data_IF_050788898341
#
_entry.id   IF_050788898341
#
_cell.length_a   1.000
_cell.length_b   1.000
_cell.length_c   1.000
_cell.angle_alpha   90.00
_cell.angle_beta   90.00
_cell.angle_gamma   90.00
#
_symmetry.space_group_name_H-M   'P 1'
#
loop_
_entity.id
_entity.type
_entity.pdbx_description
1 polymer ?
#
# COMPACT_ATOMS: atom_id res chain seq x y z
N UNK A 1 9.77 7.81 -21.88
CA UNK A 1 9.45 8.22 -21.36
C UNK A 1 9.46 8.11 -19.22
N UNK A 2 10.20 8.35 -18.70
CA UNK A 2 10.38 7.97 -17.56
C UNK A 2 9.67 8.87 -16.60
N UNK A 3 8.65 7.82 -15.82
CA UNK A 3 8.16 8.72 -14.68
C UNK A 3 9.06 9.25 -13.84
N UNK A 4 9.20 10.68 -13.49
CA UNK A 4 9.72 10.84 -12.08
C UNK A 4 9.52 10.34 -11.25
N UNK A 5 10.30 9.23 -10.55
CA UNK A 5 10.31 8.46 -9.34
C UNK A 5 9.39 9.20 -8.07
N UNK A 6 9.79 10.81 -7.65
CA UNK A 6 9.07 11.37 -6.78
C UNK A 6 7.61 11.40 -7.14
N UNK A 7 7.44 11.56 -8.70
CA UNK A 7 5.89 11.87 -9.13
C UNK A 7 4.92 10.90 -8.38
N UNK A 8 5.55 9.36 -8.75
CA UNK A 8 4.96 7.95 -8.27
C UNK A 8 4.22 8.18 -7.06
N UNK A 9 5.14 8.44 -6.15
CA UNK A 9 4.40 8.66 -4.64
C UNK A 9 3.76 9.30 -4.03
N UNK A 10 3.60 10.80 -4.98
CA UNK A 10 3.01 11.85 -4.91
C UNK A 10 1.70 11.47 -5.72
N UNK A 11 1.66 10.62 -6.64
CA UNK A 11 0.11 10.58 -7.25
C UNK A 11 -0.80 9.32 -6.45
N UNK A 12 0.50 8.21 -6.42
CA UNK A 12 -0.56 7.74 -5.60
C UNK A 12 -1.26 7.75 -4.29
N UNK A 13 -0.30 8.62 -3.04
CA UNK A 13 -1.12 9.03 -2.23
C UNK A 13 -2.58 10.48 -2.50
N UNK A 14 -2.07 10.76 -4.01
CA UNK A 14 -3.22 11.71 -4.35
C UNK A 14 -4.56 10.67 -4.06
N UNK A 15 -4.03 9.69 -4.58
CA UNK A 15 -5.30 9.28 -5.80
C UNK A 15 -6.11 8.24 -4.37
N UNK A 16 -5.33 7.73 -3.59
CA UNK A 16 -5.20 7.24 -2.35
C UNK A 16 -6.31 8.16 -1.51
N UNK A 17 -6.09 9.08 -1.44
CA UNK A 17 -6.68 10.34 -0.71
C UNK A 17 -7.80 10.66 -1.19
N UNK A 18 -8.45 11.03 -2.58
CA UNK A 18 -9.45 11.15 -3.48
C UNK A 18 -10.37 9.96 -3.24
N UNK A 19 -10.24 9.07 -3.66
CA UNK A 19 -10.61 7.96 -3.60
C UNK A 19 -11.39 6.93 -1.86
N UNK A 20 -10.53 7.38 -0.70
CA UNK A 20 -10.92 7.32 0.47
C UNK A 20 -11.69 8.40 0.49
N UNK A 21 -11.70 9.52 0.16
CA UNK A 21 -13.06 10.46 0.58
C UNK A 21 -13.93 10.28 0.14
N UNK A 22 -14.17 10.00 -1.20
CA UNK A 22 -15.16 9.62 -2.03
C UNK A 22 -16.04 7.98 -1.36
N UNK A 23 -15.10 7.38 -0.74
CA UNK A 23 -16.04 6.14 -0.08
C UNK A 23 -16.75 6.27 0.80
N UNK A 24 -15.83 7.13 1.55
CA UNK A 24 -16.58 7.75 3.17
C UNK A 24 -17.99 8.77 3.15
N UNK A 25 -18.19 8.89 1.57
CA UNK A 25 -19.58 9.90 1.27
C UNK A 25 -20.07 9.59 2.28
N UNK A 26 -20.86 7.91 2.38
CA UNK A 26 -21.53 7.51 2.94
C UNK A 26 -21.25 6.74 4.14
N UNK A 27 -21.84 6.68 5.68
CA UNK A 27 -21.49 6.16 6.77
C UNK A 27 -21.97 4.43 6.79
N UNK A 28 -21.17 4.20 5.86
CA UNK A 28 -21.53 2.06 6.13
C UNK A 28 -20.86 1.46 6.97
N UNK A 29 -19.62 1.79 6.82
CA UNK A 29 -17.79 1.35 6.74
C UNK A 29 -18.23 0.75 8.07
N UNK A 30 -17.41 -0.04 9.13
CA UNK A 30 -17.40 0.01 10.56
C UNK A 30 -16.00 1.24 10.65
N UNK A 31 -15.83 1.29 11.43
CA UNK A 31 -14.82 2.21 12.18
C UNK A 31 -13.47 1.98 12.44
N UNK A 32 -13.09 0.95 12.19
CA UNK A 32 -11.94 0.23 12.05
C UNK A 32 -11.40 0.10 10.16
N UNK A 33 -11.98 0.67 9.62
CA UNK A 33 -12.23 0.55 8.01
C UNK A 33 -11.46 2.12 7.67
N UNK A 34 -12.43 3.29 8.57
CA UNK A 34 -11.82 4.99 8.62
C UNK A 34 -10.19 4.78 8.88
N UNK A 35 -10.10 4.17 10.23
CA UNK A 35 -8.95 4.11 10.97
C UNK A 35 -7.79 3.79 9.90
N UNK A 36 -8.33 2.62 9.18
CA UNK A 36 -7.37 1.68 8.63
C UNK A 36 -6.93 2.28 7.13
N UNK A 37 -8.02 3.48 6.62
CA UNK A 37 -7.86 4.29 5.27
C UNK A 37 -6.72 5.41 5.79
N UNK A 38 -6.89 6.08 6.90
CA UNK A 38 -6.52 7.21 7.42
C UNK A 38 -4.93 6.90 7.83
N UNK A 39 -4.52 5.55 8.50
CA UNK A 39 -3.12 5.37 8.51
C UNK A 39 -2.86 4.96 7.32
N UNK A 40 -3.00 4.34 6.69
CA UNK A 40 -2.53 4.66 5.29
C UNK A 40 -1.93 5.66 4.51
N UNK A 41 -3.09 6.71 4.65
CA UNK A 41 -2.94 8.18 4.19
C UNK A 41 -1.29 8.58 4.78
N UNK A 42 -1.33 8.49 6.51
CA UNK A 42 -0.29 9.64 7.19
C UNK A 42 0.64 8.72 6.70
N UNK A 43 1.07 7.28 6.30
CA UNK A 43 2.27 6.68 6.08
C UNK A 43 2.32 6.79 4.65
N UNK A 44 1.56 7.14 3.65
CA UNK A 44 1.76 7.91 2.46
C UNK A 44 2.45 9.51 2.53
N UNK A 45 2.40 9.88 3.51
CA UNK A 45 2.57 11.85 3.52
C UNK A 45 3.97 10.93 4.05
N UNK A 46 4.28 10.12 5.11
CA UNK A 46 5.59 10.19 5.49
C UNK A 46 6.84 9.57 4.57
N UNK A 47 5.83 8.99 3.67
CA UNK A 47 6.65 8.23 2.84
C UNK A 47 7.45 9.14 1.95
N UNK A 48 6.26 10.49 1.12
CA UNK A 48 6.64 11.25 0.03
C UNK A 48 7.73 11.93 0.85
N UNK A 49 7.73 12.61 2.34
CA UNK A 49 8.57 13.37 2.91
C UNK A 49 9.93 12.55 2.70
N UNK A 50 10.12 11.45 3.26
CA UNK A 50 11.28 10.58 3.51
C UNK A 50 11.34 9.41 2.33
N UNK A 51 11.74 10.51 0.88
CA UNK A 51 11.85 9.35 0.07
C UNK A 51 13.05 8.51 0.25
N UNK A 52 13.80 8.82 0.33
CA UNK A 52 14.98 7.84 0.55
C UNK A 52 15.05 7.01 1.84
N UNK A 53 14.17 6.40 2.05
CA UNK A 53 13.76 5.38 3.49
C UNK A 53 13.23 3.97 2.65
N UNK A 54 13.77 3.13 2.14
CA UNK A 54 13.25 1.60 1.88
C UNK A 54 12.11 1.07 2.96
N UNK A 55 12.68 1.43 4.71
CA UNK A 55 11.68 0.82 5.38
C UNK A 55 10.56 1.11 5.16
N UNK A 56 10.06 2.61 5.10
CA UNK A 56 9.06 3.47 5.12
C UNK A 56 8.09 2.70 3.80
N UNK A 57 8.65 2.79 2.78
CA UNK A 57 7.88 1.81 1.51
C UNK A 57 7.78 0.29 1.96
N UNK A 58 8.33 -0.17 3.01
CA UNK A 58 8.30 -1.72 3.36
C UNK A 58 7.18 -1.87 4.49
N UNK A 59 7.14 -0.71 5.34
CA UNK A 59 6.31 -0.41 6.01
C UNK A 59 4.55 -0.48 5.43
N UNK A 60 5.23 1.00 4.58
CA UNK A 60 3.46 1.26 3.94
C UNK A 60 3.10 0.29 2.76
N UNK A 61 3.75 -0.93 2.15
CA UNK A 61 2.94 -2.42 1.09
C UNK A 61 2.57 -3.04 2.74
N UNK A 62 2.74 -3.90 3.91
CA UNK A 62 2.22 -4.82 4.70
C UNK A 62 1.23 -3.85 5.20
N UNK A 63 1.42 -2.45 5.63
CA UNK A 63 0.37 -1.77 5.85
C UNK A 63 -1.22 -2.23 4.71
N UNK A 64 -0.69 -1.67 3.92
CA UNK A 64 -1.54 -1.68 2.87
C UNK A 64 -1.98 -3.57 2.43
N UNK A 65 -1.17 -4.17 2.12
CA UNK A 65 -1.72 -5.68 2.44
C UNK A 65 -2.42 -6.05 3.34
N UNK A 66 -2.15 -5.69 4.31
CA UNK A 66 -3.28 -6.01 5.95
C UNK A 66 -4.65 -5.61 5.77
N UNK A 67 -4.53 -4.05 5.14
CA UNK A 67 -5.64 -3.46 4.62
C UNK A 67 -6.74 -3.84 3.70
N UNK A 68 -6.11 -4.42 2.64
CA UNK A 68 -6.88 -5.74 1.28
C UNK A 68 -7.74 -6.07 2.36
N UNK A 69 -7.22 -7.22 3.35
CA UNK A 69 -7.89 -7.85 4.11
C UNK A 69 -8.89 -7.72 4.45
N UNK A 70 -8.80 -6.49 5.45
CA UNK A 70 -9.77 -5.83 6.37
C UNK A 70 -10.81 -4.92 5.59
N UNK A 71 -10.27 -4.21 4.33
CA UNK A 71 -11.89 -4.05 3.32
C UNK A 71 -12.51 -5.06 2.68
N UNK A 72 -12.15 -6.19 2.41
CA UNK A 72 -12.39 -7.20 1.98
C UNK A 72 -13.71 -7.81 2.66
N UNK A 73 -13.19 -8.31 4.09
CA UNK A 73 -14.19 -8.49 5.17
C UNK A 73 -15.35 -7.45 5.54
N UNK A 74 -14.96 -6.37 5.84
CA UNK A 74 -15.70 -5.40 6.15
C UNK A 74 -16.55 -4.86 4.97
N UNK A 75 -15.89 -4.37 3.61
CA UNK A 75 -17.73 -4.63 2.19
C UNK A 75 -18.01 -5.64 2.79
N UNK A 76 -17.56 -7.04 2.43
CA UNK A 76 -18.39 -8.35 2.55
C UNK A 76 -19.67 -8.29 3.44
N UNK A 77 -19.46 -7.54 4.52
CA UNK A 77 -20.04 -7.81 6.32
C UNK A 77 -21.36 -7.24 6.06
N UNK A 78 -20.74 -5.54 5.73
CA UNK A 78 -22.00 -4.49 5.83
C UNK A 78 -22.38 -4.07 4.93
N UNK A 79 -21.69 -4.52 3.59
CA UNK A 79 -22.51 -4.38 2.54
C UNK A 79 -24.36 -4.26 2.36
N UNK A 80 -24.39 -5.45 2.58
CA UNK A 80 -25.81 -6.00 2.23
C UNK A 80 -27.30 -5.35 3.71
N UNK A 81 -26.29 -5.01 4.95
CA UNK A 81 -26.80 -4.27 5.96
C UNK A 81 -27.29 -2.65 5.03
N UNK A 82 -25.99 -2.31 5.10
CA UNK A 82 -26.34 -0.53 4.27
C UNK A 82 -27.11 -0.51 3.06
N UNK A 83 -27.09 -1.55 2.23
CA UNK A 83 -27.80 -1.66 1.17
C UNK A 83 -29.45 -1.74 1.86
N UNK A 84 -29.56 -2.43 2.53
CA UNK A 84 -31.62 -2.50 3.14
C UNK A 84 -31.50 -1.02 3.99
N UNK A 85 -30.78 -0.59 4.89
CA UNK A 85 -30.79 0.77 5.46
C UNK A 85 -31.18 1.39 4.49
N UNK A 86 -30.05 2.03 3.77
CA UNK A 86 -30.03 3.09 2.59
C UNK A 86 -31.23 2.91 1.57
N UNK A 87 -31.68 1.85 1.16
CA UNK A 87 -32.93 1.66 0.30
C UNK A 87 -34.44 2.01 1.24
N UNK A 88 -34.72 1.94 2.60
CA UNK A 88 -35.66 2.67 3.01
C UNK A 88 -35.58 4.16 3.11
N UNK A 89 -34.54 4.70 3.16
CA UNK A 89 -34.15 5.96 3.68
C UNK A 89 -34.40 7.01 2.62
N UNK A 90 -34.43 6.71 1.47
CA UNK A 90 -34.16 7.59 -0.06
C UNK A 90 -32.26 7.24 -0.24
N UNK A 91 -31.74 7.63 0.26
CA UNK A 91 -30.16 8.15 0.44
C UNK A 91 -29.44 6.82 -0.46
N UNK A 92 -30.38 6.71 -1.53
CA UNK A 92 -29.92 5.34 -2.28
C UNK A 92 -28.95 5.66 -3.66
N UNK A 93 -28.32 6.73 -3.79
CA UNK A 93 -27.29 7.72 -4.71
C UNK A 93 -26.32 7.40 -4.38
N UNK A 94 -25.98 8.41 -3.12
CA UNK A 94 -25.00 8.51 -2.34
C UNK A 94 -23.89 6.99 -2.19
N UNK A 95 -24.78 6.31 -1.21
CA UNK A 95 -24.60 4.56 -0.89
C UNK A 95 -24.00 4.05 -2.65
N UNK A 96 -24.69 4.09 -3.17
CA UNK A 96 -24.30 3.37 -4.86
C UNK A 96 -22.63 3.67 -4.87
N UNK A 97 -22.88 5.26 -5.26
CA UNK A 97 -21.50 6.20 -5.46
C UNK A 97 -20.00 5.65 -4.27
N UNK A 98 -20.73 5.70 -3.08
CA UNK A 98 -19.60 5.38 -2.04
C UNK A 98 -19.08 4.00 -2.26
N UNK A 99 -20.01 2.85 -2.55
CA UNK A 99 -20.31 1.59 -2.46
C UNK A 99 -18.77 1.59 -4.04
N UNK A 100 -19.10 1.79 -4.96
CA UNK A 100 -18.40 1.65 -6.29
C UNK A 100 -16.86 1.92 -6.03
N UNK A 101 -16.53 3.06 -5.18
CA UNK A 101 -15.39 3.73 -4.65
C UNK A 101 -15.03 2.85 -4.08
N UNK A 102 -15.36 2.74 -2.74
CA UNK A 102 -14.78 1.24 -1.76
C UNK A 102 -14.43 0.08 -2.61
N UNK A 103 -15.11 -0.18 -3.43
CA UNK A 103 -14.72 -1.61 -4.38
C UNK A 103 -13.50 -0.89 -5.19
N UNK A 104 -13.58 0.19 -5.84
CA UNK A 104 -12.25 0.61 -6.71
C UNK A 104 -11.53 1.15 -5.65
N UNK A 105 -10.91 1.49 -4.57
CA UNK A 105 -10.18 1.16 -3.41
C UNK A 105 -9.64 -0.23 -3.31
N UNK A 106 -10.65 -0.68 -3.29
CA UNK A 106 -9.76 -2.51 -3.48
C UNK A 106 -8.81 -3.06 -4.58
N UNK A 107 -9.62 -2.92 -5.85
CA UNK A 107 -8.74 -2.95 -7.01
C UNK A 107 -7.77 -2.38 -6.95
N UNK A 108 -7.80 -1.04 -6.43
CA UNK A 108 -6.41 -0.37 -6.74
C UNK A 108 -5.15 -0.76 -5.58
N UNK A 109 -5.87 -1.29 -4.57
CA UNK A 109 -4.45 -1.85 -3.96
C UNK A 109 -3.68 -2.60 -4.65
N UNK A 110 -4.20 -3.40 -5.13
CA UNK A 110 -2.82 -4.24 -5.37
C UNK A 110 -2.06 -3.50 -6.80
N UNK A 111 -2.81 -2.69 -7.34
CA UNK A 111 -2.04 -2.48 -8.24
C UNK A 111 -0.89 -1.11 -7.56
N UNK A 112 -1.06 -0.32 -6.51
CA UNK A 112 -0.45 0.60 -5.53
C UNK A 112 0.62 -0.29 -4.91
N UNK A 113 0.74 -1.86 -4.22
CA UNK A 113 1.50 -2.27 -4.05
C UNK A 113 2.54 -3.12 -5.13
N UNK A 114 2.14 -3.47 -6.08
CA UNK A 114 2.95 -3.58 -7.63
C UNK A 114 4.02 -2.35 -7.54
N UNK A 115 3.46 -1.05 -7.84
CA UNK A 115 4.06 -0.03 -7.88
C UNK A 115 5.18 0.57 -6.52
N UNK A 116 4.68 -0.01 -5.36
CA UNK A 116 5.29 0.04 -4.48
C UNK A 116 6.69 -0.92 -4.19
N UNK A 117 6.79 -1.83 -5.00
CA UNK A 117 7.25 -2.92 -5.02
C UNK A 117 8.35 -2.54 -5.88
N UNK A 118 8.19 -1.95 -7.32
CA UNK A 118 9.17 -1.88 -7.83
C UNK A 118 9.65 -0.56 -7.36
N UNK A 119 9.57 0.70 -7.01
CA UNK A 119 10.03 1.80 -6.17
C UNK A 119 11.20 0.93 -5.09
N UNK A 120 10.56 -0.36 -4.09
CA UNK A 120 11.22 -0.41 -3.96
C UNK A 120 12.73 -1.47 -4.11
N UNK A 121 12.33 -2.59 -5.52
CA UNK A 121 13.25 -3.15 -6.13
C UNK A 121 14.48 -1.93 -6.77
N UNK A 122 13.86 -0.77 -7.18
CA UNK A 122 14.64 0.45 -7.45
C UNK A 122 15.33 0.84 -6.55
N UNK A 123 15.24 1.05 -5.12
CA UNK A 123 16.08 1.29 -4.26
C UNK A 123 16.87 -0.16 -3.35
N UNK A 124 16.77 -1.09 -3.57
CA UNK A 124 18.03 -2.04 -2.92
C UNK A 124 18.51 -2.56 -3.78
N UNK A 125 18.71 -2.50 -5.35
CA UNK A 125 19.52 -2.43 -6.32
C UNK A 125 19.46 -4.19 -6.35
N UNK A 126 20.06 -4.31 -7.56
CA UNK A 126 20.35 -6.21 -7.44
C UNK A 126 21.37 -6.80 -6.39
N UNK A 127 21.33 -6.43 -5.10
CA UNK A 127 22.08 -6.46 -3.87
C UNK A 127 20.71 -7.10 -2.90
N UNK A 128 20.45 -8.59 -2.67
CA UNK A 128 19.72 -8.77 -1.81
C UNK A 128 18.65 -9.07 -1.81
N UNK A 129 18.14 -10.52 -2.09
CA UNK A 129 16.90 -10.54 -1.78
C UNK A 129 16.64 -10.39 -0.42
N UNK A 130 15.51 -9.92 -0.03
CA UNK A 130 15.09 -8.93 1.42
C UNK A 130 14.49 -10.15 2.02
N UNK A 131 15.45 -10.55 2.96
CA UNK A 131 15.07 -11.50 4.13
C UNK A 131 14.75 -10.67 5.35
N UNK A 132 13.45 -10.65 5.43
CA UNK A 132 12.61 -10.33 6.98
C UNK A 132 13.50 -10.17 7.98
N UNK A 133 14.42 -9.40 8.53
CA UNK A 133 14.86 -9.27 10.20
C UNK A 133 16.14 -9.55 9.91
N UNK A 134 16.55 -9.90 8.87
CA UNK A 134 18.37 -10.02 9.00
C UNK A 134 18.77 -11.46 8.81
N UNK A 135 17.49 -12.40 9.08
CA UNK A 135 17.75 -14.32 9.15
C UNK A 135 17.71 -14.81 8.24
N UNK A 136 18.75 -14.00 7.43
CA UNK A 136 19.20 -15.07 5.68
C UNK A 136 20.06 -15.31 5.73
N UNK A 137 21.18 -16.41 5.34
CA UNK A 137 22.15 -16.15 5.12
C UNK A 137 22.80 -15.25 4.33
N UNK A 138 23.52 -14.61 5.14
CA UNK A 138 24.11 -13.35 4.68
C UNK A 138 25.51 -13.89 3.39
N UNK A 139 25.25 -13.80 2.17
CA UNK A 139 25.29 -14.11 0.93
C UNK A 139 26.20 -12.94 0.55
N UNK A 140 28.16 -13.01 1.13
CA UNK A 140 28.65 -11.65 1.33
C UNK A 140 28.39 -11.04 -0.42
N UNK A 141 28.52 -9.80 -0.30
CA UNK A 141 28.65 -9.89 -2.17
C UNK A 141 29.78 -9.61 -2.19
N UNK A 142 30.81 -9.89 -3.29
CA UNK A 142 31.78 -9.40 -3.30
C UNK A 142 32.11 -8.07 -3.32
N UNK A 143 33.06 -7.24 -2.24
CA UNK A 143 32.87 -6.04 -2.32
C UNK A 143 34.21 -5.71 -3.75
N UNK A 144 34.12 -5.04 -4.54
CA UNK A 144 34.50 -4.75 -5.44
C UNK A 144 36.19 -4.36 -5.32
N UNK A 145 36.76 -5.01 -5.57
CA UNK A 145 38.62 -5.19 -5.44
C UNK A 145 38.73 -5.94 -4.04
N UNK A 146 37.73 -6.45 -3.25
CA UNK A 146 38.22 -7.58 -2.42
C UNK A 146 38.11 -9.24 -2.44
N UNK A 147 39.14 -9.94 -3.13
CA UNK A 147 39.25 -11.29 -2.89
C UNK A 147 39.50 -11.97 -1.51
N UNK A 148 38.59 -12.92 -1.08
CA UNK A 148 39.07 -13.29 -0.19
C UNK A 148 40.56 -14.01 -0.38
N UNK A 149 40.92 -14.14 0.73
CA UNK A 149 42.32 -14.64 0.85
C UNK A 149 42.11 -16.33 0.73
N UNK A 150 41.07 -17.01 0.96
CA UNK A 150 40.92 -18.57 1.07
C UNK A 150 41.18 -18.60 -0.59
N UNK A 151 40.67 -18.02 -1.35
CA UNK A 151 40.64 -17.90 -2.76
C UNK A 151 42.16 -17.28 -3.13
N UNK A 152 43.04 -17.08 -2.74
CA UNK A 152 44.52 -16.70 -3.19
C UNK A 152 45.18 -17.90 -2.71
N UNK A 153 44.58 -18.67 -2.37
CA UNK A 153 45.94 -19.79 -1.81
C UNK A 153 45.92 -21.69 -2.28
N UNK A 154 44.16 -21.46 -3.71
CA UNK A 154 44.43 -22.60 -4.29
C UNK A 154 45.16 -22.46 -5.50
#
# INVERSE_FOLDING_TARGET
MGLNRDGILRYIVAIHFLCTNMALIADWLPMSYILSQVTIIVLGFWAVINRDSAILVELLMLVEFFSIILDAIGIGMHFQIARRAYLVTGYSSNFVLSAIFAIFLLLLKPIILLLLNKVRQDRLGDAASPTFGGWGPNTPTPVPGYTPVDEQTA
#
